data_IF_379315280527
#
_entry.id   IF_379315280527
#
_cell.length_a   1.000
_cell.length_b   1.000
_cell.length_c   1.000
_cell.angle_alpha   90.00
_cell.angle_beta   90.00
_cell.angle_gamma   90.00
#
_symmetry.space_group_name_H-M   'P 1'
#
loop_
_entity.id
_entity.type
_entity.pdbx_description
1 polymer ?
#
# COMPACT_ATOMS: atom_id res chain seq x y z
N UNK A 1 -27.10 -47.42 -41.44
CA UNK A 1 -27.37 -47.68 -39.96
C UNK A 1 -26.77 -46.96 -39.12
N UNK A 2 -27.19 -45.96 -38.51
CA UNK A 2 -26.54 -44.87 -37.54
C UNK A 2 -26.77 -45.20 -36.06
N UNK A 3 -25.48 -45.49 -35.28
CA UNK A 3 -25.98 -45.88 -34.19
C UNK A 3 -26.84 -45.01 -33.16
N UNK A 4 -27.94 -45.47 -32.22
CA UNK A 4 -29.03 -44.76 -31.67
C UNK A 4 -28.46 -43.93 -30.78
N UNK A 5 -28.63 -43.27 -30.68
CA UNK A 5 -28.41 -41.61 -30.06
C UNK A 5 -28.62 -41.97 -28.35
N UNK A 6 -27.44 -42.27 -27.42
CA UNK A 6 -27.60 -42.88 -26.09
C UNK A 6 -27.54 -41.51 -25.03
N UNK A 7 -28.84 -41.21 -25.04
CA UNK A 7 -28.86 -40.07 -23.73
C UNK A 7 -28.30 -39.92 -22.63
N UNK A 8 -28.13 -41.01 -21.91
CA UNK A 8 -27.94 -41.56 -20.93
C UNK A 8 -25.89 -41.32 -21.11
N UNK A 9 -25.33 -41.48 -22.02
CA UNK A 9 -24.28 -41.10 -22.45
C UNK A 9 -23.79 -39.71 -22.28
N UNK A 10 -24.76 -39.01 -22.96
CA UNK A 10 -23.88 -37.68 -23.21
C UNK A 10 -24.79 -36.55 -21.76
N UNK A 11 -25.53 -37.30 -20.90
CA UNK A 11 -25.50 -36.39 -19.88
C UNK A 11 -24.67 -36.64 -18.82
N UNK A 12 -23.74 -37.88 -18.56
CA UNK A 12 -22.67 -38.17 -17.94
C UNK A 12 -21.86 -37.48 -18.15
N UNK A 13 -21.83 -37.30 -19.22
CA UNK A 13 -20.29 -36.72 -20.03
C UNK A 13 -20.68 -35.06 -19.92
N UNK A 14 -21.72 -34.26 -19.58
CA UNK A 14 -21.95 -32.65 -19.04
C UNK A 14 -21.61 -33.13 -17.87
N UNK A 15 -21.99 -33.69 -17.19
CA UNK A 15 -21.93 -33.88 -15.15
C UNK A 15 -20.33 -34.26 -15.36
N UNK A 16 -19.56 -34.78 -15.80
CA UNK A 16 -18.34 -35.07 -15.66
C UNK A 16 -17.79 -33.29 -15.80
N UNK A 17 -18.16 -33.24 -17.02
CA UNK A 17 -17.32 -31.82 -17.42
C UNK A 17 -17.68 -30.43 -16.14
N UNK A 18 -18.63 -30.77 -16.02
CA UNK A 18 -19.26 -29.72 -14.78
C UNK A 18 -18.44 -30.24 -13.44
N UNK A 19 -18.15 -31.43 -12.85
CA UNK A 19 -17.66 -31.27 -11.89
C UNK A 19 -15.93 -31.67 -11.86
N UNK A 20 -14.93 -31.91 -12.95
CA UNK A 20 -13.82 -31.00 -13.69
C UNK A 20 -13.87 -29.72 -13.05
N UNK A 21 -14.84 -28.87 -13.68
CA UNK A 21 -14.81 -27.15 -13.58
C UNK A 21 -15.08 -26.80 -12.43
N UNK A 22 -15.29 -27.17 -11.47
CA UNK A 22 -15.76 -27.54 -10.19
C UNK A 22 -14.64 -27.75 -9.29
N UNK A 23 -14.07 -28.47 -9.80
CA UNK A 23 -12.71 -28.99 -8.87
C UNK A 23 -11.35 -27.75 -9.44
N UNK A 24 -11.28 -27.69 -10.69
CA UNK A 24 -10.40 -27.00 -11.08
C UNK A 24 -10.56 -25.33 -10.03
N UNK A 25 -11.77 -25.29 -10.41
CA UNK A 25 -12.00 -23.23 -8.94
C UNK A 25 -12.04 -23.59 -7.94
N UNK A 26 -11.54 -24.72 -7.27
CA UNK A 26 -11.40 -25.02 -6.04
C UNK A 26 -10.01 -24.36 -5.88
N UNK A 27 -8.93 -25.11 -6.42
CA UNK A 27 -7.54 -25.40 -6.07
C UNK A 27 -7.07 -24.13 -6.65
N UNK A 28 -7.62 -23.02 -7.21
CA UNK A 28 -7.59 -21.37 -7.33
C UNK A 28 -7.70 -20.60 -6.60
N UNK A 29 -8.53 -21.30 -5.65
CA UNK A 29 -9.11 -20.66 -4.11
C UNK A 29 -7.82 -20.60 -2.88
N UNK A 30 -7.12 -21.65 -2.70
CA UNK A 30 -6.14 -22.00 -2.03
C UNK A 30 -4.74 -21.58 -2.20
N UNK A 31 -4.63 -20.83 -3.21
CA UNK A 31 -2.81 -20.46 -3.33
C UNK A 31 -2.99 -19.26 -3.25
N UNK A 32 -3.48 -18.58 -1.76
CA UNK A 32 -3.06 -17.14 -1.29
C UNK A 32 -1.27 -17.59 -1.05
N UNK A 33 -0.59 -16.60 -1.90
CA UNK A 33 0.69 -16.61 -1.54
C UNK A 33 1.14 -16.51 -0.07
N UNK A 34 1.90 -17.35 0.70
CA UNK A 34 2.23 -16.43 1.99
C UNK A 34 3.07 -15.70 1.86
N UNK A 35 2.85 -14.31 2.59
CA UNK A 35 3.13 -13.01 2.91
C UNK A 35 4.97 -13.35 2.67
N UNK A 36 5.93 -12.97 2.16
CA UNK A 36 7.00 -12.64 2.33
C UNK A 36 7.49 -12.66 3.93
N UNK A 37 8.54 -12.95 4.39
CA UNK A 37 9.01 -12.79 6.02
C UNK A 37 8.99 -11.35 6.60
N UNK A 38 9.43 -10.60 5.47
CA UNK A 38 9.67 -9.01 5.49
C UNK A 38 8.52 -8.15 5.43
N UNK A 39 6.92 -9.10 5.09
CA UNK A 39 6.22 -7.94 4.87
C UNK A 39 5.57 -6.65 5.92
N UNK A 40 5.90 -7.10 6.84
CA UNK A 40 5.53 -6.55 8.19
C UNK A 40 6.51 -5.27 8.01
N UNK A 41 7.77 -5.55 7.72
CA UNK A 41 8.67 -4.52 7.76
C UNK A 41 7.95 -2.79 7.56
N UNK A 42 8.55 -2.04 8.09
CA UNK A 42 8.27 -0.33 7.55
C UNK A 42 9.42 -0.44 6.30
N UNK A 43 9.28 0.67 5.82
CA UNK A 43 9.70 1.21 4.53
C UNK A 43 10.43 2.35 4.85
N UNK A 44 11.72 2.80 4.44
CA UNK A 44 12.21 4.17 4.89
C UNK A 44 12.75 4.19 3.16
N UNK A 45 12.22 5.81 2.89
CA UNK A 45 12.64 6.18 1.42
C UNK A 45 13.36 7.61 2.23
N UNK A 46 14.31 7.81 1.42
CA UNK A 46 14.99 9.22 0.86
C UNK A 46 15.12 9.37 -0.31
N UNK A 47 14.40 10.60 -1.22
CA UNK A 47 14.87 11.22 -1.92
C UNK A 47 15.64 12.34 -1.76
N UNK A 48 16.47 12.74 -2.74
CA UNK A 48 17.60 13.75 -2.65
C UNK A 48 17.72 14.06 -4.51
N UNK A 49 18.10 15.37 -4.83
CA UNK A 49 18.96 15.41 -5.31
C UNK A 49 20.01 14.34 -6.33
N UNK A 50 20.03 14.48 -8.17
CA UNK A 50 21.56 13.04 -8.31
C UNK A 50 23.03 13.95 -8.08
N UNK A 51 23.13 15.27 -7.44
CA UNK A 51 24.19 16.03 -6.82
C UNK A 51 24.21 16.06 -5.55
N UNK A 52 23.24 15.15 -4.14
CA UNK A 52 23.12 15.42 -3.26
C UNK A 52 24.27 15.57 -2.78
N UNK A 53 25.90 15.36 -2.54
CA UNK A 53 26.76 15.38 -2.49
C UNK A 53 27.51 16.65 -2.64
N UNK A 54 26.89 17.61 -3.47
CA UNK A 54 27.17 18.60 -3.12
C UNK A 54 26.45 19.51 -2.28
N UNK A 55 24.93 18.86 -1.99
CA UNK A 55 23.83 19.69 -1.04
C UNK A 55 24.68 19.50 0.27
N UNK A 56 24.88 20.45 1.21
CA UNK A 56 25.13 19.90 2.37
C UNK A 56 24.02 19.64 3.21
N UNK A 57 22.76 19.32 3.33
CA UNK A 57 22.07 19.02 3.80
C UNK A 57 21.50 17.61 3.60
N UNK A 58 21.24 17.31 2.34
CA UNK A 58 21.44 15.93 1.79
C UNK A 58 22.50 15.08 1.88
N UNK A 59 23.44 15.78 1.48
CA UNK A 59 24.79 15.18 2.19
C UNK A 59 24.74 14.39 3.55
N UNK A 60 24.31 15.21 4.70
CA UNK A 60 23.60 14.88 5.82
C UNK A 60 22.45 13.67 5.72
N UNK A 61 22.02 13.78 5.51
CA UNK A 61 21.13 13.32 5.43
C UNK A 61 21.23 11.71 5.02
N UNK A 62 22.16 11.80 4.08
CA UNK A 62 22.17 10.49 3.29
C UNK A 62 23.44 9.64 4.42
N UNK A 63 24.07 10.51 5.20
CA UNK A 63 25.57 10.10 5.66
C UNK A 63 24.74 9.49 6.87
N UNK A 64 23.71 10.18 7.41
CA UNK A 64 23.27 10.03 8.81
C UNK A 64 22.76 8.35 8.37
N UNK A 65 21.78 8.08 7.01
CA UNK A 65 21.13 6.72 7.17
C UNK A 65 21.86 5.66 6.88
N UNK A 66 23.63 6.02 6.29
CA UNK A 66 24.26 5.13 6.49
C UNK A 66 24.99 5.23 7.03
N UNK A 67 25.07 5.57 8.68
CA UNK A 67 26.07 5.35 9.73
C UNK A 67 25.09 5.75 11.12
N UNK A 68 25.64 5.39 11.86
CA UNK A 68 25.19 5.80 13.10
C UNK A 68 24.25 4.53 13.76
N UNK A 69 23.14 5.58 14.58
CA UNK A 69 21.71 4.46 14.77
C UNK A 69 20.70 4.55 14.00
N UNK A 70 20.32 5.20 12.65
CA UNK A 70 19.94 5.18 11.87
C UNK A 70 20.29 4.29 10.67
N UNK A 71 21.46 3.71 10.50
CA UNK A 71 21.91 2.96 9.65
C UNK A 71 20.75 1.08 10.50
N UNK A 72 20.93 1.38 11.82
CA UNK A 72 19.84 0.07 12.06
C UNK A 72 18.78 0.47 12.01
N UNK A 73 18.23 1.36 11.86
CA UNK A 73 16.93 1.35 11.75
C UNK A 73 16.92 1.05 10.21
N UNK A 74 17.33 1.73 9.49
CA UNK A 74 17.25 0.78 8.09
C UNK A 74 17.75 0.02 7.53
N UNK A 75 18.46 -0.79 8.22
CA UNK A 75 18.28 -2.32 8.42
C UNK A 75 17.52 -3.48 8.54
N UNK A 76 16.76 -2.85 9.38
CA UNK A 76 15.64 -3.20 9.63
C UNK A 76 13.84 -2.91 8.98
N UNK A 77 14.36 -1.88 8.29
CA UNK A 77 13.34 -1.25 7.01
C UNK A 77 13.60 -1.79 5.87
N UNK A 78 12.85 -1.32 4.70
CA UNK A 78 12.98 -1.60 3.28
C UNK A 78 13.46 -0.55 3.15
N UNK A 79 14.58 -0.08 3.43
CA UNK A 79 15.09 0.77 2.93
C UNK A 79 15.68 1.30 1.51
N UNK A 80 15.03 2.53 0.87
CA UNK A 80 15.49 2.86 -0.79
C UNK A 80 15.40 4.63 -0.71
N UNK A 81 16.63 4.68 -1.27
CA UNK A 81 17.39 5.80 -1.75
C UNK A 81 17.22 5.82 -3.26
N UNK A 82 16.20 7.32 -3.48
CA UNK A 82 15.84 7.63 -4.83
C UNK A 82 16.69 8.85 -5.49
N UNK A 83 16.72 9.54 -6.10
CA UNK A 83 17.47 10.44 -6.93
C UNK A 83 15.88 10.87 -7.82
N UNK A 84 16.51 12.18 -8.25
CA UNK A 84 15.28 12.60 -9.32
C UNK A 84 16.07 12.42 -10.64
N UNK A 85 16.81 11.40 -11.16
CA UNK A 85 17.44 10.96 -12.13
C UNK A 85 16.61 9.38 -12.44
N UNK A 86 16.44 8.77 -11.15
CA UNK A 86 15.69 7.43 -10.79
C UNK A 86 14.53 6.89 -11.71
N UNK A 87 14.57 6.30 -12.51
CA UNK A 87 13.28 6.03 -13.67
C UNK A 87 12.04 5.41 -12.65
N UNK A 88 12.20 4.67 -11.85
CA UNK A 88 11.34 4.22 -10.19
C UNK A 88 11.02 5.59 -9.83
N UNK A 89 11.49 6.74 -9.90
CA UNK A 89 11.28 7.87 -9.19
C UNK A 89 10.59 8.66 -10.21
N UNK A 90 10.89 9.20 -11.08
CA UNK A 90 10.53 9.60 -11.96
C UNK A 90 8.57 9.03 -12.82
N UNK A 91 8.82 7.92 -12.51
CA UNK A 91 7.76 7.19 -12.89
C UNK A 91 6.26 7.17 -11.38
N UNK A 92 6.92 6.92 -10.46
CA UNK A 92 5.77 6.56 -9.35
C UNK A 92 5.87 7.92 -8.22
N UNK A 93 6.62 8.68 -7.79
CA UNK A 93 6.87 9.98 -7.01
C UNK A 93 7.00 11.35 -7.37
N UNK A 94 7.36 11.38 -8.87
CA UNK A 94 8.05 12.61 -9.39
C UNK A 94 6.29 14.26 -9.16
N UNK A 95 5.67 13.24 -9.13
CA UNK A 95 3.80 14.28 -8.85
C UNK A 95 3.92 14.45 -7.61
N UNK A 96 4.16 13.35 -6.55
CA UNK A 96 4.08 13.67 -4.94
C UNK A 96 5.12 14.47 -4.10
N UNK A 97 6.24 14.39 -5.36
CA UNK A 97 7.36 14.83 -4.44
C UNK A 97 8.38 15.75 -5.42
N UNK A 98 7.82 17.22 -5.78
CA UNK A 98 8.58 17.68 -6.62
C UNK A 98 9.71 18.09 -6.14
N UNK A 99 10.70 17.85 -7.08
CA UNK A 99 12.29 18.23 -6.47
C UNK A 99 12.73 19.65 -5.88
N UNK A 100 11.51 20.22 -6.31
CA UNK A 100 11.74 21.69 -5.28
C UNK A 100 11.38 20.91 -3.90
N UNK A 101 11.03 20.40 -3.43
CA UNK A 101 10.47 19.70 -2.02
C UNK A 101 12.00 19.08 -1.59
N UNK A 102 13.03 18.68 -1.82
CA UNK A 102 13.79 17.57 -1.64
C UNK A 102 15.15 19.00 -0.46
N UNK A 103 15.60 18.28 0.73
CA UNK A 103 15.70 16.04 0.59
C UNK A 103 14.28 15.89 0.81
N UNK A 104 13.87 14.62 0.82
CA UNK A 104 12.66 14.20 1.63
C UNK A 104 13.12 12.98 2.41
N UNK A 105 12.54 12.74 3.76
CA UNK A 105 12.51 10.91 4.70
C UNK A 105 11.25 10.91 4.91
N UNK A 106 10.86 9.67 4.29
CA UNK A 106 9.36 8.95 4.47
C UNK A 106 9.54 7.55 5.30
N UNK A 107 8.56 7.57 6.27
CA UNK A 107 8.52 6.14 7.08
C UNK A 107 7.04 5.87 6.91
N UNK A 108 7.04 4.24 6.29
CA UNK A 108 5.56 3.94 5.51
C UNK A 108 5.80 2.55 6.43
N UNK A 109 4.71 2.21 7.48
CA UNK A 109 4.28 1.14 7.72
C UNK A 109 3.59 -0.34 6.12
N UNK A 110 3.94 -1.10 6.54
CA UNK A 110 3.64 -2.23 5.50
C UNK A 110 2.37 -2.14 4.66
N UNK A 111 1.28 -1.31 6.13
CA UNK A 111 -0.03 -0.97 5.02
C UNK A 111 -0.21 0.05 4.11
N UNK A 112 1.10 0.96 3.96
CA UNK A 112 1.05 1.91 2.91
C UNK A 112 0.86 3.35 3.97
N UNK A 113 0.57 3.17 5.49
CA UNK A 113 0.40 4.65 5.91
C UNK A 113 1.59 5.47 6.89
N UNK A 114 1.51 6.30 6.69
CA UNK A 114 2.92 6.71 7.22
C UNK A 114 3.12 7.27 8.75
N UNK A 115 4.30 6.68 9.18
CA UNK A 115 4.86 7.48 10.60
C UNK A 115 5.33 8.20 10.49
N UNK A 116 6.39 8.79 9.39
CA UNK A 116 7.07 10.36 9.51
C UNK A 116 7.58 10.65 8.09
N UNK A 117 7.04 11.89 7.92
CA UNK A 117 7.20 12.49 6.68
C UNK A 117 8.21 13.85 7.20
N UNK A 118 9.19 14.47 6.27
CA UNK A 118 9.57 15.46 6.30
C UNK A 118 10.12 15.58 5.01
N UNK A 119 10.25 17.25 4.87
CA UNK A 119 10.98 17.70 3.43
C UNK A 119 11.48 18.76 3.40
N UNK A 120 12.52 19.23 2.64
CA UNK A 120 13.27 20.40 2.60
C UNK A 120 14.12 20.66 4.42
N UNK A 121 13.92 21.94 4.03
CA UNK A 121 14.97 22.78 5.41
C UNK A 121 14.17 21.75 6.82
N UNK A 122 12.81 21.32 6.79
CA UNK A 122 12.00 20.12 7.98
C UNK A 122 12.95 18.33 8.01
N UNK A 123 13.69 18.11 7.53
CA UNK A 123 14.31 17.28 7.86
C UNK A 123 15.65 17.97 8.26
N UNK A 124 15.81 16.58 9.99
CA UNK A 124 17.15 17.31 10.60
C UNK A 124 18.12 17.06 10.22
N UNK A 125 19.13 17.93 9.56
CA UNK A 125 20.67 17.22 9.95
C UNK A 125 21.63 16.40 10.44
N UNK A 126 20.77 16.40 11.93
CA UNK A 126 21.73 15.17 12.74
C UNK A 126 20.51 13.84 12.61
N UNK A 127 21.46 12.77 12.50
CA UNK A 127 20.59 11.98 12.39
C UNK A 127 20.54 10.82 13.62
N UNK A 128 21.00 11.48 15.16
CA UNK A 128 20.22 11.19 16.04
C UNK A 128 19.03 11.79 16.52
N UNK A 129 18.59 13.27 15.97
CA UNK A 129 17.49 14.15 15.92
C UNK A 129 16.19 13.50 15.04
N UNK A 130 16.94 13.02 13.70
CA UNK A 130 16.16 12.56 12.81
C UNK A 130 15.08 10.81 13.14
N UNK A 131 16.14 10.17 14.28
CA UNK A 131 15.73 9.19 14.78
C UNK A 131 14.85 9.33 16.23
N UNK A 132 14.76 9.84 16.63
CA UNK A 132 14.39 10.20 18.04
C UNK A 132 12.62 10.89 17.35
N UNK A 133 12.98 11.96 16.45
CA UNK A 133 11.53 12.03 15.69
C UNK A 133 11.05 10.73 15.15
N UNK A 134 11.63 10.25 14.10
CA UNK A 134 10.99 8.93 14.23
C UNK A 134 10.34 8.04 15.04
N UNK A 135 11.46 7.67 16.00
CA UNK A 135 11.07 6.96 17.31
C UNK A 135 9.86 7.52 17.89
N UNK A 136 9.89 8.61 18.16
CA UNK A 136 8.29 9.37 18.40
C UNK A 136 7.00 9.34 17.92
N UNK A 137 7.20 9.54 16.35
CA UNK A 137 5.77 9.06 15.49
C UNK A 137 5.35 7.39 15.33
N UNK A 138 6.45 6.73 15.48
CA UNK A 138 5.93 5.40 15.86
C UNK A 138 5.48 5.46 17.15
N UNK A 139 5.80 5.60 18.18
CA UNK A 139 5.25 5.67 19.51
C UNK A 139 3.83 5.91 19.68
N UNK A 140 3.48 6.76 18.67
CA UNK A 140 2.05 7.36 18.62
C UNK A 140 0.85 6.47 17.52
N UNK A 141 1.72 5.76 16.77
CA UNK A 141 0.52 4.78 16.42
C UNK A 141 -0.37 4.08 17.45
N UNK A 142 -1.60 4.12 16.97
CA UNK A 142 -2.71 3.32 17.90
C UNK A 142 -2.41 1.95 17.76
N UNK A 143 -1.90 1.31 16.55
CA UNK A 143 -2.08 -0.41 16.14
C UNK A 143 -0.77 -0.68 16.56
N UNK A 144 0.53 0.11 17.30
CA UNK A 144 1.52 -0.63 18.02
C UNK A 144 0.94 -0.20 19.50
N UNK A 145 0.34 0.94 19.76
CA UNK A 145 -0.07 1.05 21.11
C UNK A 145 -1.22 1.50 21.11
N UNK A 146 -2.11 0.33 21.27
CA UNK A 146 -3.66 0.70 21.19
C UNK A 146 -3.34 0.97 22.46
N UNK A 147 -4.92 2.15 22.88
CA UNK A 147 -5.06 2.84 24.08
C UNK A 147 -5.82 1.48 24.80
N UNK A 148 -4.90 1.18 26.19
CA UNK A 148 -5.41 0.31 27.03
C UNK A 148 -6.18 1.12 28.13
N UNK A 149 -7.54 0.46 27.87
CA UNK A 149 -8.37 1.48 28.66
C UNK A 149 -8.11 2.10 29.60
N UNK A 150 -8.52 3.71 30.35
CA UNK A 150 -7.85 4.61 30.82
C UNK A 150 -6.80 5.43 31.00
N UNK A 151 -5.75 5.52 30.22
CA UNK A 151 -4.76 6.69 29.95
C UNK A 151 -5.33 7.83 29.20
N UNK A 152 -5.49 8.75 29.31
CA UNK A 152 -5.49 9.79 28.91
C UNK A 152 -4.63 10.97 29.44
N UNK A 153 -3.94 10.67 30.50
CA UNK A 153 -2.28 11.46 31.11
C UNK A 153 -1.11 10.83 31.55
N UNK A 154 -0.75 11.33 30.56
CA UNK A 154 1.38 10.60 30.32
C UNK A 154 1.44 11.17 29.21
N UNK A 155 0.73 11.46 27.76
CA UNK A 155 1.75 11.72 26.71
C UNK A 155 1.90 13.67 26.74
N UNK A 156 2.58 14.03 27.71
CA UNK A 156 3.01 15.51 27.78
C UNK A 156 4.48 15.62 28.30
N UNK A 157 4.83 16.25 27.83
CA UNK A 157 6.53 16.40 28.59
C UNK A 157 7.68 15.47 27.73
N UNK A 158 8.41 15.77 27.19
CA UNK A 158 10.06 15.64 27.10
C UNK A 158 10.61 16.01 25.52
N UNK A 159 9.38 16.89 24.99
CA UNK A 159 10.29 17.84 23.08
C UNK A 159 9.57 19.22 23.73
N UNK A 160 10.65 20.21 24.38
CA UNK A 160 10.42 21.24 24.69
C UNK A 160 9.13 22.22 24.07
N UNK A 161 8.14 21.97 22.99
CA UNK A 161 7.27 22.56 23.29
C UNK A 161 6.26 22.98 24.48
N UNK A 162 6.21 24.38 24.95
CA UNK A 162 5.81 24.94 25.85
C UNK A 162 4.34 24.86 25.72
N UNK A 163 3.87 23.94 25.94
CA UNK A 163 2.21 24.02 25.71
C UNK A 163 1.58 25.14 27.21
N UNK A 164 1.66 26.78 25.77
CA UNK A 164 0.97 27.77 26.38
C UNK A 164 -0.39 27.23 27.40
N UNK A 165 -0.50 27.39 29.23
CA UNK A 165 -1.76 26.99 29.48
C UNK A 165 -2.83 27.81 29.18
N UNK A 166 -3.96 27.50 28.98
CA UNK A 166 -5.49 27.98 28.47
C UNK A 166 -5.55 29.02 29.31
N UNK A 167 -5.74 29.83 29.17
CA UNK A 167 -6.11 31.54 30.12
C UNK A 167 -7.85 31.04 30.50
N UNK A 168 -8.44 31.74 31.42
CA UNK A 168 -10.10 31.68 31.77
C UNK A 168 -10.99 32.15 30.82
N UNK A 169 -10.56 32.78 28.90
CA UNK A 169 -11.29 32.98 28.31
C UNK A 169 -11.71 31.80 27.27
N UNK A 170 -10.88 30.68 27.57
CA UNK A 170 -11.19 29.23 26.89
C UNK A 170 -10.01 29.11 25.42
N UNK A 171 -10.11 28.09 25.87
CA UNK A 171 -8.91 27.36 25.11
C UNK A 171 -9.03 27.98 22.95
N UNK A 172 -8.43 28.61 22.49
CA UNK A 172 -8.82 28.89 20.72
C UNK A 172 -9.07 27.86 20.36
N UNK A 173 -10.59 27.86 19.54
CA UNK A 173 -10.70 26.27 18.75
C UNK A 173 -9.65 25.48 17.94
N UNK A 174 -8.91 24.13 18.34
CA UNK A 174 -8.22 23.45 18.03
C UNK A 174 -7.90 23.59 16.84
N UNK A 175 -7.26 23.78 16.06
CA UNK A 175 -6.29 23.91 14.50
C UNK A 175 -7.14 22.50 14.32
N UNK A 176 -7.71 22.27 13.11
CA UNK A 176 -8.09 20.38 13.21
C UNK A 176 -6.57 20.17 12.15
N UNK A 177 -5.45 20.48 11.99
CA UNK A 177 -4.56 20.04 11.79
C UNK A 177 -3.66 19.55 12.67
N UNK A 178 -3.60 18.39 13.50
CA UNK A 178 -2.91 17.37 13.90
C UNK A 178 -2.27 16.66 13.57
N UNK A 179 -1.78 17.22 12.39
CA UNK A 179 -0.70 16.32 11.29
C UNK A 179 0.75 17.81 11.51
N UNK A 180 1.86 17.47 11.77
CA UNK A 180 2.95 18.24 11.50
C UNK A 180 2.90 18.24 10.25
N UNK A 181 2.25 19.84 9.87
CA UNK A 181 2.60 20.47 8.88
C UNK A 181 2.32 20.39 7.31
N UNK A 182 1.73 19.27 7.58
CA UNK A 182 1.31 18.76 6.25
C UNK A 182 1.34 20.82 4.59
N UNK A 183 2.25 21.15 3.66
CA UNK A 183 2.18 21.85 3.22
C UNK A 183 0.41 22.21 2.70
N UNK A 184 -0.34 22.76 2.99
CA UNK A 184 -1.51 22.82 2.58
C UNK A 184 -1.75 22.81 1.02
N UNK A 185 -0.59 22.41 0.11
CA UNK A 185 -0.57 22.32 -1.49
C UNK A 185 -0.44 20.54 -1.27
N UNK A 186 -0.10 20.13 -0.48
CA UNK A 186 -0.14 18.29 -0.71
C UNK A 186 -1.56 17.89 -0.25
N UNK A 187 -2.18 17.13 -0.80
CA UNK A 187 -3.42 16.72 0.02
C UNK A 187 -3.18 15.83 0.47
N UNK A 188 -4.54 16.06 1.41
CA UNK A 188 -4.61 15.01 2.60
C UNK A 188 -4.22 13.40 2.57
N UNK A 189 -3.34 13.02 3.42
CA UNK A 189 -3.52 11.23 3.01
C UNK A 189 -4.46 10.46 2.89
N UNK A 190 -5.80 11.27 3.37
CA UNK A 190 -6.93 10.38 3.04
C UNK A 190 -7.42 10.47 1.93
N UNK A 191 -7.09 11.69 0.85
CA UNK A 191 -7.04 11.74 -0.30
C UNK A 191 -6.36 10.96 -1.17
N UNK A 192 -5.34 11.06 -0.42
CA UNK A 192 -3.94 9.75 -1.24
C UNK A 192 -4.41 8.44 -1.44
N UNK A 193 -4.87 8.08 0.34
CA UNK A 193 -5.01 6.42 0.45
C UNK A 193 -6.68 5.78 -1.06
N UNK A 194 -7.08 7.41 -1.53
CA UNK A 194 -8.25 6.69 -2.58
C UNK A 194 -7.23 6.81 -4.20
N UNK A 195 -6.14 6.80 -4.19
CA UNK A 195 -5.34 6.50 -5.13
C UNK A 195 -5.06 5.24 -4.92
N UNK A 196 -5.90 4.59 -5.10
CA UNK A 196 -5.60 2.85 -5.71
C UNK A 196 -4.64 2.94 -6.54
N UNK A 197 -3.38 2.91 -5.97
CA UNK A 197 -2.04 2.45 -6.86
C UNK A 197 -2.45 1.53 -8.46
N UNK A 198 -2.58 2.77 -9.33
CA UNK A 198 -3.36 2.09 -10.53
C UNK A 198 -2.73 1.12 -11.15
N UNK A 199 -1.31 1.08 -10.98
CA UNK A 199 -1.22 -0.92 -11.63
C UNK A 199 -1.29 -2.10 -10.69
N UNK A 200 -1.55 -1.75 -9.14
CA UNK A 200 -1.68 -3.04 -8.30
C UNK A 200 -3.49 -2.85 -8.36
N UNK A 201 -3.94 -1.98 -8.76
CA UNK A 201 -5.52 -2.32 -8.80
C UNK A 201 -5.99 -2.61 -10.26
N UNK A 202 -5.11 -2.20 -11.15
CA UNK A 202 -5.57 -2.35 -12.92
C UNK A 202 -4.64 -3.76 -13.19
N UNK A 203 -3.46 -4.54 -12.35
CA UNK A 203 -3.58 -6.07 -12.57
C UNK A 203 -4.34 -6.99 -11.61
N UNK A 204 -4.98 -6.99 -10.41
CA UNK A 204 -5.99 -7.19 -9.53
C UNK A 204 -7.40 -7.26 -10.74
N UNK A 205 -7.62 -5.71 -11.05
CA UNK A 205 -9.00 -5.63 -12.18
C UNK A 205 -8.68 -6.26 -13.33
N UNK A 206 -7.40 -6.21 -14.11
CA UNK A 206 -7.29 -7.06 -15.55
C UNK A 206 -7.34 -8.77 -15.39
N UNK A 207 -7.23 -9.10 -13.94
CA UNK A 207 -7.01 -10.50 -14.03
C UNK A 207 -9.04 -10.63 -13.73
N UNK A 208 -9.23 -10.13 -12.78
CA UNK A 208 -10.87 -10.53 -12.68
C UNK A 208 -11.60 -10.63 -13.34
N UNK A 209 -11.63 -9.19 -14.42
CA UNK A 209 -12.05 -8.91 -15.80
C UNK A 209 -11.91 -10.23 -16.68
N UNK A 210 -10.49 -10.69 -17.03
CA UNK A 210 -10.43 -11.92 -17.64
C UNK A 210 -10.92 -13.14 -17.13
N UNK A 211 -11.07 -13.77 -16.06
CA UNK A 211 -12.16 -14.24 -15.83
C UNK A 211 -13.46 -14.39 -15.62
N UNK A 212 -13.91 -13.05 -15.67
CA UNK A 212 -15.06 -13.05 -15.46
C UNK A 212 -15.77 -13.44 -16.86
N UNK A 213 -14.78 -12.60 -17.80
CA UNK A 213 -15.46 -12.79 -19.54
C UNK A 213 -15.30 -14.16 -20.01
N UNK A 214 -14.15 -15.26 -19.48
CA UNK A 214 -13.73 -16.80 -19.81
C UNK A 214 -15.01 -17.51 -19.24
N UNK A 215 -15.25 -17.04 -18.06
CA UNK A 215 -16.74 -17.59 -17.33
C UNK A 215 -18.08 -17.45 -17.93
N UNK A 216 -18.04 -16.16 -18.06
CA UNK A 216 -19.08 -15.95 -19.31
C UNK A 216 -19.46 -16.53 -20.63
N UNK A 217 -18.16 -16.60 -21.52
CA UNK A 217 -18.37 -17.85 -22.30
C UNK A 217 -18.66 -18.96 -22.23
N UNK A 218 -17.48 -19.80 -21.23
CA UNK A 218 -18.14 -20.85 -20.89
C UNK A 218 -19.83 -21.39 -20.43
N UNK A 219 -19.96 -20.68 -20.17
CA UNK A 219 -21.53 -20.60 -19.77
C UNK A 219 -22.32 -20.21 -20.99
N UNK A 220 -22.54 -19.48 -21.84
CA UNK A 220 -22.56 -19.17 -23.44
C UNK A 220 -22.70 -20.63 -23.91
N UNK A 221 -21.71 -21.06 -24.22
CA UNK A 221 -21.35 -22.55 -25.07
C UNK A 221 -21.57 -23.36 -24.46
N UNK A 222 -21.94 -23.89 -23.03
CA UNK A 222 -22.85 -24.86 -22.40
C UNK A 222 -24.52 -24.36 -23.04
N UNK A 223 -24.79 -22.98 -22.76
CA UNK A 223 -26.33 -23.12 -23.01
C UNK A 223 -26.29 -23.26 -24.78
N UNK A 224 -25.53 -23.23 -25.67
CA UNK A 224 -25.64 -22.89 -27.47
C UNK A 224 -25.50 -25.24 -27.29
N UNK A 225 -24.30 -25.64 -26.70
CA UNK A 225 -24.22 -26.68 -26.65
C UNK A 225 -26.05 -27.64 -26.43
N UNK A 226 -26.59 -27.23 -25.22
CA UNK A 226 -27.88 -27.96 -24.63
C UNK A 226 -29.16 -27.72 -25.44
N UNK A 227 -29.28 -26.54 -26.31
CA UNK A 227 -30.05 -25.83 -27.10
C UNK A 227 -29.95 -26.87 -28.23
N UNK A 228 -28.63 -26.95 -28.51
CA UNK A 228 -28.70 -27.42 -30.04
C UNK A 228 -28.76 -29.20 -30.03
N UNK A 229 -28.34 -30.00 -28.23
CA UNK A 229 -28.93 -31.23 -28.29
C UNK A 229 -30.55 -31.22 -27.92
N UNK A 230 -31.21 -30.68 -27.38
CA UNK A 230 -32.46 -30.26 -27.10
C UNK A 230 -33.29 -30.10 -28.63
N UNK A 231 -32.69 -29.64 -29.46
CA UNK A 231 -33.36 -29.57 -30.62
C UNK A 231 -33.17 -31.07 -31.67
N UNK A 232 -31.86 -31.44 -31.79
CA UNK A 232 -31.84 -32.76 -31.85
C UNK A 232 -32.23 -33.69 -31.73
N UNK A 233 -32.70 -33.94 -30.44
CA UNK A 233 -33.69 -35.10 -29.86
C UNK A 233 -34.95 -34.98 -29.76
N UNK A 234 -35.91 -33.57 -29.88
CA UNK A 234 -37.18 -33.99 -30.23
C UNK A 234 -37.66 -34.23 -31.07
N UNK A 235 -38.71 -35.58 -30.94
CA UNK A 235 -38.98 -36.93 -31.62
C UNK A 235 -39.92 -35.67 -32.83
N UNK A 236 -40.03 -35.93 -33.66
CA UNK A 236 -40.66 -35.75 -34.64
C UNK A 236 -42.25 -35.86 -34.66
#
# INVERSE_FOLDING_TARGET
>A
MRPPFNCKTVFVRIVALLLMSLQCGLVVAQNVPADPADAARPYLSIFTHPDYAARPQEAALVRAVQGGELLRFAQSSHFKHYTSSDPIYRDRFATMFPTSTFPIVCVQRSDGAYWYKASGNRVPTDGRQLLDEIKYYVALDPQLNPPSGTAESGLKTQIGYEYEQCGPDGCPPRPDTWLPNVNPQLPDSSDFLQIKTPVRDSMASGVSTLFAVLACGFLLFVLVVSAIVLFLVRPK
#
